data_IF_377318959948
#
_entry.id   IF_377318959948
#
_cell.length_a   1.000
_cell.length_b   1.000
_cell.length_c   1.000
_cell.angle_alpha   90.00
_cell.angle_beta   90.00
_cell.angle_gamma   90.00
#
_symmetry.space_group_name_H-M   'P 1'
#
loop_
_entity.id
_entity.type
_entity.pdbx_description
1 polymer ?
#
# COMPACT_ATOMS: atom_id res chain seq x y z
N UNK A 1 -20.29 -15.28 17.34
CA UNK A 1 -20.97 -14.99 18.09
C UNK A 1 -20.16 -14.12 18.92
N UNK A 2 -20.33 -12.94 19.40
CA UNK A 2 -19.58 -12.02 19.66
C UNK A 2 -19.04 -11.95 21.07
N UNK A 3 -17.90 -11.62 21.16
CA UNK A 3 -16.75 -11.30 22.57
C UNK A 3 -17.76 -10.91 23.30
N UNK A 4 -18.53 -9.61 23.22
CA UNK A 4 -19.08 -8.87 23.34
C UNK A 4 -20.48 -9.55 24.80
N UNK A 5 -21.46 -10.33 24.03
CA UNK A 5 -22.17 -11.60 24.93
C UNK A 5 -21.41 -12.20 25.85
N UNK A 6 -19.62 -12.51 26.08
CA UNK A 6 -19.43 -13.57 27.29
C UNK A 6 -19.08 -11.99 28.35
N UNK A 7 -19.20 -10.63 28.13
CA UNK A 7 -18.66 -9.61 28.84
C UNK A 7 -19.49 -9.12 29.88
N UNK A 8 -20.92 -9.42 29.97
CA UNK A 8 -21.96 -8.46 30.63
C UNK A 8 -22.16 -7.07 30.35
N UNK A 9 -21.53 -6.15 29.12
CA UNK A 9 -21.11 -4.60 28.96
C UNK A 9 -22.12 -4.42 28.69
N UNK A 10 -22.75 -3.38 29.50
CA UNK A 10 -23.65 -2.26 29.10
C UNK A 10 -23.73 -1.48 28.23
N UNK A 11 -24.22 -1.79 26.61
CA UNK A 11 -23.85 -0.91 25.58
C UNK A 11 -23.74 0.59 25.95
N UNK A 12 -24.94 1.26 26.27
CA UNK A 12 -24.43 2.58 26.84
C UNK A 12 -23.43 3.40 27.69
N UNK A 13 -22.97 2.40 28.88
CA UNK A 13 -21.72 2.48 29.24
C UNK A 13 -20.62 2.87 28.33
N UNK A 14 -20.74 1.95 27.35
CA UNK A 14 -19.40 2.12 26.29
C UNK A 14 -19.52 3.26 25.26
N UNK A 15 -20.23 3.68 25.11
CA UNK A 15 -20.86 4.68 23.89
C UNK A 15 -20.71 5.94 24.73
N UNK A 16 -21.01 6.23 26.06
CA UNK A 16 -20.50 7.11 27.44
C UNK A 16 -19.25 7.23 27.58
N UNK A 17 -18.40 6.14 27.65
CA UNK A 17 -17.28 6.15 27.52
C UNK A 17 -16.39 6.70 26.36
N UNK A 18 -17.00 6.16 25.35
CA UNK A 18 -16.29 6.42 24.14
C UNK A 18 -15.81 8.05 24.00
N UNK A 19 -17.53 8.66 24.04
CA UNK A 19 -17.64 10.21 23.99
C UNK A 19 -17.09 11.35 25.15
N UNK A 20 -16.48 10.64 26.00
CA UNK A 20 -15.86 11.24 27.36
C UNK A 20 -14.71 11.53 27.48
N UNK A 21 -13.75 12.73 26.84
CA UNK A 21 -12.41 12.23 26.84
C UNK A 21 -11.84 12.91 28.53
N UNK A 22 -12.19 13.24 29.14
CA UNK A 22 -11.73 13.00 30.79
C UNK A 22 -12.05 11.72 30.83
N UNK A 23 -12.90 11.14 31.12
CA UNK A 23 -12.99 9.80 30.99
C UNK A 23 -12.13 8.49 30.56
N UNK A 24 -12.00 9.10 29.20
CA UNK A 24 -10.93 8.33 28.36
C UNK A 24 -9.38 8.58 29.40
N UNK A 25 -9.27 9.73 29.16
CA UNK A 25 -7.98 9.68 30.24
C UNK A 25 -7.73 9.56 31.42
N UNK A 26 -8.95 9.57 32.67
CA UNK A 26 -8.97 8.41 33.19
C UNK A 26 -8.73 6.96 33.50
N UNK A 27 -9.06 6.21 32.55
CA UNK A 27 -9.55 5.16 32.48
C UNK A 27 -7.53 4.71 32.00
N UNK A 28 -7.65 5.30 31.04
CA UNK A 28 -6.21 5.08 30.38
C UNK A 28 -4.85 5.36 31.68
N UNK A 29 -5.02 6.47 32.52
CA UNK A 29 -4.30 6.25 33.20
C UNK A 29 -4.32 5.16 34.32
N UNK A 30 -5.45 4.89 34.83
CA UNK A 30 -5.66 3.86 35.60
C UNK A 30 -4.87 2.50 34.95
N UNK A 31 -5.33 2.05 33.70
CA UNK A 31 -4.80 0.84 32.94
C UNK A 31 -3.54 0.74 32.96
N UNK A 32 -2.92 1.97 32.62
CA UNK A 32 -1.16 2.50 32.79
C UNK A 32 -0.55 1.84 34.13
N UNK A 33 -0.95 1.75 35.09
CA UNK A 33 -0.64 2.81 36.45
C UNK A 33 -0.94 1.05 36.75
N UNK A 34 -2.05 0.22 36.38
CA UNK A 34 -2.04 -1.03 36.62
C UNK A 34 -1.24 -1.91 36.07
N UNK A 35 -1.05 -1.57 34.27
CA UNK A 35 -0.02 -2.29 33.64
C UNK A 35 1.49 -2.19 34.47
N UNK A 36 1.71 -0.56 34.86
CA UNK A 36 3.30 -0.76 35.34
C UNK A 36 3.36 -1.61 36.80
N UNK A 37 2.39 -1.32 37.39
CA UNK A 37 2.37 -2.48 38.89
C UNK A 37 2.85 -3.69 38.72
N UNK A 38 1.62 -4.41 37.57
CA UNK A 38 1.99 -5.94 36.96
C UNK A 38 3.18 -6.29 36.92
N UNK A 39 3.59 -5.10 36.20
CA UNK A 39 5.00 -5.22 35.10
C UNK A 39 6.25 -5.12 36.38
N UNK A 40 5.77 -4.36 37.45
CA UNK A 40 6.75 -3.53 38.59
C UNK A 40 6.94 -5.31 38.95
N UNK A 41 5.29 -6.02 39.66
CA UNK A 41 5.62 -6.79 40.55
C UNK A 41 6.11 -8.33 39.70
N UNK A 42 6.23 -8.25 38.44
CA UNK A 42 6.64 -9.40 37.28
C UNK A 42 8.16 -9.35 37.64
N UNK A 43 8.77 -8.08 37.49
CA UNK A 43 10.35 -8.11 37.55
C UNK A 43 10.60 -8.09 39.14
N UNK A 44 10.13 -8.06 40.01
CA UNK A 44 10.37 -8.19 41.71
C UNK A 44 10.41 -9.52 41.78
N UNK A 45 9.29 -10.55 40.95
CA UNK A 45 9.33 -12.08 41.53
C UNK A 45 10.45 -12.95 40.28
N UNK A 46 10.09 -11.97 39.04
CA UNK A 46 11.08 -13.28 38.14
C UNK A 46 12.64 -12.34 37.88
N UNK A 47 13.27 -11.08 38.22
CA UNK A 47 13.95 -10.46 38.66
C UNK A 47 14.28 -9.73 37.04
N UNK A 48 14.50 -8.49 36.92
CA UNK A 48 14.96 -7.73 36.14
C UNK A 48 15.51 -8.27 34.62
N UNK A 49 15.79 -8.50 33.54
CA UNK A 49 16.39 -9.12 32.28
C UNK A 49 17.70 -8.20 32.10
N UNK A 50 18.58 -8.95 32.40
CA UNK A 50 20.00 -7.51 32.42
C UNK A 50 20.17 -7.59 30.66
N UNK A 51 20.54 -6.40 31.18
CA UNK A 51 20.67 -5.59 29.80
C UNK A 51 21.59 -6.07 28.76
N UNK A 52 22.41 -7.42 28.97
CA UNK A 52 22.80 -7.85 28.01
C UNK A 52 21.70 -8.94 27.61
N UNK A 53 21.12 -9.85 27.77
CA UNK A 53 19.91 -10.67 27.89
C UNK A 53 19.08 -10.13 26.75
N UNK A 54 18.54 -8.43 27.33
CA UNK A 54 17.72 -7.81 26.36
C UNK A 54 18.16 -7.62 25.22
N UNK A 55 19.58 -7.21 25.20
CA UNK A 55 20.54 -6.74 23.84
C UNK A 55 20.27 -8.40 23.06
N UNK A 56 20.65 -9.39 24.00
CA UNK A 56 20.95 -10.85 23.11
C UNK A 56 19.66 -11.44 22.46
N UNK A 57 18.17 -10.85 23.21
CA UNK A 57 16.72 -11.28 22.50
C UNK A 57 16.59 -10.64 21.39
N UNK A 58 16.90 -9.19 21.91
CA UNK A 58 17.01 -8.17 20.66
C UNK A 58 17.82 -8.48 19.16
N UNK A 59 18.67 -9.14 19.45
CA UNK A 59 19.65 -9.59 18.41
C UNK A 59 19.27 -10.50 17.73
N UNK A 60 18.59 -11.48 18.28
CA UNK A 60 18.07 -12.45 18.38
C UNK A 60 17.08 -12.32 17.20
N UNK A 61 15.94 -11.59 17.75
CA UNK A 61 15.21 -10.99 16.67
C UNK A 61 15.51 -10.45 15.65
N UNK A 62 16.28 -9.77 15.77
CA UNK A 62 16.81 -8.73 14.62
C UNK A 62 17.78 -9.82 13.86
N UNK A 63 18.42 -11.01 14.01
CA UNK A 63 19.02 -11.83 13.49
C UNK A 63 18.34 -12.69 12.63
N UNK A 64 17.32 -12.77 13.54
CA UNK A 64 15.67 -13.67 12.65
C UNK A 64 15.23 -12.66 11.53
N UNK A 65 15.43 -11.49 11.27
CA UNK A 65 14.77 -10.64 10.68
C UNK A 65 15.60 -10.23 9.67
N UNK A 66 16.75 -10.30 9.50
CA UNK A 66 18.01 -9.51 9.04
C UNK A 66 19.32 -11.01 8.59
N UNK A 67 18.69 -12.19 9.12
CA UNK A 67 19.66 -13.53 8.79
C UNK A 67 18.72 -13.76 7.33
N UNK A 68 19.35 -13.85 6.36
CA UNK A 68 19.09 -14.29 4.89
C UNK A 68 18.46 -15.91 4.84
N UNK A 69 17.46 -15.93 5.61
CA UNK A 69 16.71 -17.24 5.21
C UNK A 69 16.51 -17.13 3.27
N UNK A 70 16.89 -17.79 3.22
CA UNK A 70 16.14 -18.22 1.69
C UNK A 70 14.60 -18.54 1.77
N UNK A 71 13.92 -17.85 1.60
CA UNK A 71 12.61 -18.12 2.05
C UNK A 71 12.14 -18.91 1.24
N UNK A 72 10.97 -20.01 1.62
CA UNK A 72 10.76 -21.17 1.11
C UNK A 72 10.55 -21.07 -0.67
N UNK A 73 11.26 -22.22 -1.06
CA UNK A 73 11.44 -22.62 -2.55
C UNK A 73 9.80 -22.69 -3.24
N UNK A 74 9.33 -21.51 -3.43
CA UNK A 74 7.89 -21.22 -3.91
C UNK A 74 8.19 -21.39 -5.47
N UNK A 75 7.58 -22.10 -6.21
CA UNK A 75 7.93 -22.62 -7.66
C UNK A 75 7.51 -21.40 -8.15
N UNK A 76 7.90 -21.33 -9.69
CA UNK A 76 6.87 -19.42 -10.59
C UNK A 76 5.85 -20.31 -11.21
N UNK A 77 5.21 -19.36 -11.03
CA UNK A 77 3.68 -19.50 -11.54
C UNK A 77 3.56 -20.33 -13.07
N UNK A 78 4.64 -19.75 -13.73
CA UNK A 78 4.82 -20.83 -15.06
C UNK A 78 6.32 -21.78 -15.34
N UNK A 79 5.90 -22.28 -14.40
CA UNK A 79 6.63 -24.21 -14.66
C UNK A 79 5.77 -24.51 -15.40
N UNK A 80 7.02 -25.50 -16.22
CA UNK A 80 6.43 -26.45 -17.99
C UNK A 80 5.37 -27.45 -17.08
N UNK A 81 4.39 -27.20 -16.22
CA UNK A 81 3.21 -27.98 -15.84
C UNK A 81 1.97 -27.84 -16.20
N UNK A 82 0.91 -29.38 -16.79
CA UNK A 82 -0.25 -28.88 -17.23
C UNK A 82 -0.85 -28.44 -16.41
N UNK A 83 -0.73 -28.11 -15.25
CA UNK A 83 -1.88 -27.69 -14.08
C UNK A 83 -1.90 -26.21 -14.09
N UNK A 84 -0.93 -25.66 -15.02
CA UNK A 84 -1.17 -23.83 -15.31
C UNK A 84 -2.70 -23.52 -16.01
N UNK A 85 -2.95 -24.15 -17.35
CA UNK A 85 -3.49 -23.96 -18.76
C UNK A 85 -5.02 -23.25 -17.53
N UNK A 86 -5.86 -23.87 -16.53
CA UNK A 86 -7.00 -23.38 -16.02
C UNK A 86 -6.92 -21.60 -15.63
N UNK A 87 -5.31 -22.04 -15.10
CA UNK A 87 -5.18 -19.76 -15.01
C UNK A 87 -4.89 -19.27 -15.56
N UNK A 88 -4.31 -19.83 -16.38
CA UNK A 88 -3.93 -19.07 -18.13
C UNK A 88 -5.49 -18.44 -18.62
N UNK A 89 -6.30 -19.59 -18.67
CA UNK A 89 -7.71 -19.36 -19.33
C UNK A 89 -8.53 -18.53 -18.31
N UNK A 90 -8.71 -18.55 -16.97
CA UNK A 90 -8.63 -17.23 -16.58
C UNK A 90 -8.23 -15.77 -16.61
N UNK A 91 -6.93 -15.94 -16.63
CA UNK A 91 -6.29 -14.86 -16.71
C UNK A 91 -6.20 -13.77 -18.31
N UNK A 92 -6.40 -14.76 -19.23
CA UNK A 92 -6.88 -14.27 -20.64
C UNK A 92 -8.42 -14.01 -20.61
N UNK A 93 -8.88 -14.57 -20.65
CA UNK A 93 -10.62 -14.09 -19.93
C UNK A 93 -10.68 -12.91 -19.40
N UNK A 94 -10.09 -12.51 -18.39
CA UNK A 94 -10.02 -11.60 -17.50
C UNK A 94 -9.19 -10.53 -18.31
N UNK A 95 -8.35 -10.69 -19.06
CA UNK A 95 -7.78 -9.37 -20.03
C UNK A 95 -8.63 -9.13 -21.01
N UNK A 96 -9.07 -10.36 -21.61
CA UNK A 96 -10.38 -9.68 -22.69
C UNK A 96 -11.67 -8.62 -22.22
N UNK A 97 -11.55 -9.64 -21.44
CA UNK A 97 -12.99 -8.43 -20.44
C UNK A 97 -12.59 -7.29 -20.25
N UNK A 98 -11.33 -7.20 -19.60
CA UNK A 98 -10.86 -5.96 -19.58
C UNK A 98 -10.50 -4.66 -20.20
N UNK A 99 -9.97 -5.20 -21.81
CA UNK A 99 -9.98 -4.69 -22.91
C UNK A 99 -11.36 -4.06 -23.68
N UNK A 100 -12.75 -5.13 -23.62
CA UNK A 100 -13.75 -4.78 -23.46
C UNK A 100 -14.55 -4.13 -22.62
N UNK A 101 -14.29 -3.79 -21.75
CA UNK A 101 -14.83 -2.82 -20.32
C UNK A 101 -14.61 -1.65 -20.78
N UNK A 102 -13.29 -1.46 -21.11
CA UNK A 102 -12.71 -0.32 -21.37
C UNK A 102 -12.25 0.50 -22.62
N UNK A 103 -12.74 -0.56 -23.29
CA UNK A 103 -12.11 0.07 -25.01
C UNK A 103 -13.25 1.88 -25.52
N UNK A 104 -14.07 2.19 -24.58
CA UNK A 104 -14.48 3.26 -24.77
C UNK A 104 -14.10 4.58 -24.29
N UNK A 105 -12.57 4.04 -23.32
CA UNK A 105 -11.58 5.17 -22.89
C UNK A 105 -11.10 5.70 -23.65
N UNK A 106 -10.20 6.76 -23.85
CA UNK A 106 -9.26 7.51 -24.21
C UNK A 106 -7.73 6.95 -24.50
N UNK A 107 -7.38 6.63 -25.30
CA UNK A 107 -6.25 5.59 -25.85
C UNK A 107 -4.91 6.76 -25.87
N UNK A 108 -4.76 7.58 -26.25
CA UNK A 108 -4.77 8.89 -26.82
C UNK A 108 -3.82 9.68 -25.53
N UNK A 109 -4.26 9.54 -24.70
CA UNK A 109 -4.10 10.01 -23.44
C UNK A 109 -3.99 9.24 -21.99
N UNK A 110 -3.17 10.24 -21.06
CA UNK A 110 -3.12 9.74 -19.80
C UNK A 110 -3.96 10.33 -18.53
N UNK A 111 -3.87 9.59 -17.55
CA UNK A 111 -4.61 10.44 -16.27
C UNK A 111 -3.46 10.25 -15.12
N UNK A 112 -3.03 11.19 -14.21
CA UNK A 112 -2.21 11.35 -12.81
C UNK A 112 -3.05 10.96 -12.38
N UNK A 113 -2.84 9.99 -11.15
CA UNK A 113 -3.16 9.48 -10.24
C UNK A 113 -2.43 9.63 -8.83
N UNK A 114 -2.79 10.74 -8.12
CA UNK A 114 -1.71 10.81 -6.58
C UNK A 114 -2.30 11.05 -5.24
N UNK A 115 -1.98 10.12 -4.53
CA UNK A 115 -2.23 10.36 -3.43
C UNK A 115 -1.69 11.16 -2.42
N UNK A 116 -1.87 11.55 -1.08
CA UNK A 116 -1.62 12.59 -0.90
C UNK A 116 -1.84 12.59 0.70
N UNK A 117 -0.97 12.34 1.59
CA UNK A 117 -1.49 12.64 3.52
C UNK A 117 -0.42 13.27 3.86
N UNK A 118 -0.88 14.16 4.55
CA UNK A 118 0.00 15.30 5.75
C UNK A 118 0.86 15.54 4.92
N UNK A 119 0.89 16.05 3.55
CA UNK A 119 2.01 16.41 2.33
C UNK A 119 1.65 17.45 2.06
N UNK A 120 0.87 18.53 2.43
CA UNK A 120 0.57 19.66 1.37
C UNK A 120 1.52 20.23 1.04
N UNK A 121 2.53 20.57 1.40
CA UNK A 121 3.81 21.15 0.60
C UNK A 121 4.46 20.06 -0.80
N UNK A 122 4.45 18.87 -0.17
CA UNK A 122 5.12 18.49 -1.48
C UNK A 122 4.19 17.82 -2.61
N UNK A 123 3.00 17.82 -2.17
CA UNK A 123 1.82 18.22 -3.35
C UNK A 123 1.56 19.34 -3.85
N UNK A 124 1.97 20.37 -3.46
CA UNK A 124 1.93 21.65 -4.39
C UNK A 124 3.09 22.20 -4.96
N UNK A 125 4.43 21.44 -4.90
CA UNK A 125 5.49 21.51 -5.33
C UNK A 125 5.58 20.36 -6.37
N UNK A 126 5.04 18.94 -6.08
CA UNK A 126 4.62 18.41 -7.53
C UNK A 126 3.38 18.94 -8.31
N UNK A 127 2.56 18.96 -8.12
CA UNK A 127 1.72 20.21 -8.98
C UNK A 127 2.22 20.83 -9.89
N UNK A 128 2.94 22.30 -9.04
CA UNK A 128 3.79 23.25 -9.72
C UNK A 128 4.55 22.69 -10.85
N UNK A 129 5.04 21.52 -10.81
CA UNK A 129 6.19 20.72 -11.42
C UNK A 129 5.61 20.56 -13.01
N UNK A 130 4.32 19.64 -12.39
CA UNK A 130 3.37 18.93 -13.43
C UNK A 130 2.13 19.93 -14.49
N UNK A 131 2.09 21.11 -13.67
CA UNK A 131 1.07 22.26 -14.26
C UNK A 131 2.15 23.36 -14.98
N UNK A 132 3.06 23.18 -14.34
CA UNK A 132 4.28 24.22 -14.90
C UNK A 132 4.31 24.53 -16.40
N UNK A 133 4.69 23.42 -17.46
CA UNK A 133 4.61 22.99 -18.76
C UNK A 133 3.26 22.41 -19.23
N UNK A 134 3.16 22.20 -20.32
CA UNK A 134 1.55 21.53 -20.89
C UNK A 134 2.36 20.01 -21.05
N UNK A 135 1.89 19.42 -21.22
CA UNK A 135 2.39 18.00 -21.05
C UNK A 135 0.97 17.07 -22.29
N UNK A 136 1.29 17.15 -23.21
CA UNK A 136 0.50 17.10 -24.37
C UNK A 136 -0.32 15.61 -24.15
N UNK A 137 -0.19 14.82 -23.96
CA UNK A 137 -0.77 13.59 -23.42
C UNK A 137 -1.70 13.43 -22.06
N UNK A 138 -1.59 14.66 -20.89
CA UNK A 138 -2.08 14.35 -19.73
C UNK A 138 -3.76 14.88 -19.84
N UNK A 139 -4.25 14.25 -19.45
CA UNK A 139 -5.62 14.51 -19.65
C UNK A 139 -6.55 15.29 -18.42
N UNK A 140 -6.21 14.68 -17.18
CA UNK A 140 -6.71 14.85 -16.05
C UNK A 140 -5.41 14.75 -15.00
N UNK A 141 -5.10 15.36 -13.79
CA UNK A 141 -4.60 14.96 -12.56
C UNK A 141 -6.31 14.70 -11.17
N UNK A 142 -5.83 13.75 -10.85
CA UNK A 142 -6.65 13.13 -9.81
C UNK A 142 -6.19 12.98 -8.60
N UNK A 143 -6.34 13.59 -7.36
CA UNK A 143 -5.69 13.63 -5.91
C UNK A 143 -6.59 13.41 -5.33
N UNK A 144 -6.06 11.76 -4.71
CA UNK A 144 -6.29 10.90 -3.69
C UNK A 144 -6.41 11.70 -2.24
N UNK A 145 -7.29 12.21 -2.00
CA UNK A 145 -7.15 13.03 -0.11
C UNK A 145 -7.41 12.15 0.77
N UNK A 146 -6.31 11.60 1.53
CA UNK A 146 -6.57 10.85 2.68
C UNK A 146 -6.51 11.51 4.26
N UNK A 147 -6.30 13.08 4.37
CA UNK A 147 -6.31 13.18 5.26
C UNK A 147 -7.33 13.22 5.95
N UNK A 148 -8.07 12.41 6.31
CA UNK A 148 -9.67 12.81 7.04
C UNK A 148 -10.08 13.41 8.30
N UNK A 149 -9.16 14.39 8.48
CA UNK A 149 -9.24 15.30 9.58
C UNK A 149 -9.66 16.95 8.58
N UNK A 150 -8.94 16.90 7.28
CA UNK A 150 -9.36 17.63 6.93
C UNK A 150 -10.23 17.66 5.10
N UNK A 151 -10.93 18.71 4.90
CA UNK A 151 -12.05 18.49 3.70
C UNK A 151 -11.30 18.72 2.63
N UNK A 152 -10.76 18.11 1.05
CA UNK A 152 -10.22 18.68 0.70
C UNK A 152 -10.02 19.81 -0.51
N UNK A 153 -9.49 20.54 -1.18
CA UNK A 153 -9.29 21.41 -1.69
C UNK A 153 -10.35 21.20 -2.54
N UNK A 154 -10.87 22.62 -3.29
CA UNK A 154 -11.66 22.22 -4.38
C UNK A 154 -11.17 22.29 -6.18
N UNK A 155 -11.66 21.66 -6.83
CA UNK A 155 -11.54 20.92 -7.94
C UNK A 155 -11.47 22.49 -8.53
N UNK A 156 -10.10 22.20 -9.89
CA UNK A 156 -9.51 23.42 -10.66
C UNK A 156 -9.50 22.55 -11.70
N UNK A 157 -9.06 23.89 -12.61
CA UNK A 157 -8.51 23.60 -14.04
C UNK A 157 -7.28 24.42 -14.14
N UNK A 158 -6.08 23.95 -14.70
CA UNK A 158 -4.99 24.76 -14.56
C UNK A 158 -4.67 25.24 -15.78
N UNK A 159 -3.67 26.29 -15.92
CA UNK A 159 -3.43 27.29 -16.95
C UNK A 159 -3.44 26.45 -18.25
N UNK A 160 -3.35 25.26 -18.61
CA UNK A 160 -3.03 24.42 -19.40
C UNK A 160 -4.29 23.57 -19.85
N UNK A 161 -5.09 24.23 -19.55
CA UNK A 161 -6.54 23.27 -19.60
C UNK A 161 -7.20 21.62 -18.85
N UNK A 162 -5.66 21.48 -17.93
CA UNK A 162 -5.91 20.60 -17.28
C UNK A 162 -6.41 19.96 -16.10
N UNK A 163 -7.85 19.98 -16.01
CA UNK A 163 -8.57 19.29 -14.43
C UNK A 163 -7.08 18.80 -13.38
N UNK A 164 -7.56 19.38 -11.93
CA UNK A 164 -7.02 18.63 -10.92
C UNK A 164 -8.60 18.51 -10.19
N UNK A 165 -8.58 17.11 -9.59
CA UNK A 165 -9.84 16.53 -8.88
C UNK A 165 -9.32 16.27 -7.77
N UNK A 166 -9.85 16.19 -6.67
CA UNK A 166 -10.02 16.03 -5.51
C UNK A 166 -11.10 14.98 -5.29
N UNK A 167 -10.29 13.64 -5.18
CA UNK A 167 -11.12 12.87 -4.68
C UNK A 167 -11.17 12.35 -2.76
N UNK A 168 -12.02 12.55 -2.33
CA UNK A 168 -12.08 12.62 -0.63
C UNK A 168 -11.75 10.62 -0.15
N UNK A 169 -11.02 10.10 0.69
CA UNK A 169 -10.60 9.05 1.12
C UNK A 169 -11.51 8.47 2.10
N UNK A 170 -12.85 7.85 2.25
CA UNK A 170 -13.64 7.34 3.60
C UNK A 170 -12.63 6.93 4.32
N UNK A 171 -11.36 6.38 4.72
CA UNK A 171 -10.14 5.92 5.31
C UNK A 171 -8.58 6.30 4.61
N UNK A 172 -8.09 6.43 6.07
CA UNK A 172 -6.54 6.80 5.63
C UNK A 172 -6.09 5.54 4.96
N UNK A 173 -6.24 5.00 4.72
CA UNK A 173 -5.28 3.81 3.27
C UNK A 173 -4.44 3.54 2.37
N UNK A 174 -3.49 3.17 2.19
CA UNK A 174 -2.89 3.01 1.11
C UNK A 174 -3.23 2.50 -0.11
N UNK A 175 -4.74 1.72 -0.14
CA UNK A 175 -5.20 1.47 -1.04
C UNK A 175 -6.05 2.46 -1.50
N UNK A 176 -6.55 3.74 -1.05
CA UNK A 176 -7.45 4.62 -1.88
C UNK A 176 -7.08 4.73 -3.05
N UNK A 177 -5.95 5.21 -3.49
CA UNK A 177 -5.66 5.59 -5.08
C UNK A 177 -5.86 4.80 -6.03
N UNK A 178 -6.38 3.22 -5.46
CA UNK A 178 -6.47 1.69 -6.52
C UNK A 178 -8.24 2.13 -6.76
N UNK A 179 -8.53 2.01 -5.88
CA UNK A 179 -10.29 1.86 -6.33
C UNK A 179 -10.71 2.47 -7.38
N UNK A 180 -11.44 1.73 -8.08
CA UNK A 180 -11.85 2.06 -9.63
C UNK A 180 -12.76 3.38 -9.49
N UNK A 181 -12.04 4.30 -10.38
CA UNK A 181 -12.62 5.74 -10.59
C UNK A 181 -13.73 5.95 -11.47
N UNK A 182 -14.68 5.86 -11.48
CA UNK A 182 -16.00 5.53 -12.56
C UNK A 182 -15.31 7.01 -13.55
N UNK A 183 -14.91 8.18 -12.86
CA UNK A 183 -14.81 9.27 -13.76
C UNK A 183 -13.29 9.23 -14.51
N UNK A 184 -12.42 8.23 -14.50
CA UNK A 184 -11.73 8.26 -15.51
C UNK A 184 -12.14 8.23 -16.94
N UNK A 185 -11.72 8.39 -17.60
CA UNK A 185 -12.03 8.68 -19.13
C UNK A 185 -10.23 8.28 -20.17
N UNK A 186 -9.42 7.90 -19.59
CA UNK A 186 -8.39 7.36 -20.29
C UNK A 186 -7.87 5.89 -19.66
N UNK A 187 -7.48 5.24 -20.82
CA UNK A 187 -7.35 3.68 -20.49
C UNK A 187 -5.62 3.71 -19.66
N UNK A 188 -5.22 4.42 -19.98
CA UNK A 188 -3.89 4.63 -19.39
C UNK A 188 -3.64 5.59 -18.19
N UNK A 189 -3.00 4.87 -17.29
CA UNK A 189 -3.28 6.03 -15.92
C UNK A 189 -1.52 5.81 -15.42
N UNK A 190 -1.05 7.14 -15.32
CA UNK A 190 0.43 6.99 -14.44
C UNK A 190 0.18 7.38 -12.94
N UNK A 191 0.48 6.37 -12.48
CA UNK A 191 0.24 6.69 -11.27
C UNK A 191 1.35 6.52 -10.40
N UNK A 192 1.65 7.75 -9.40
CA UNK A 192 2.76 8.17 -8.44
C UNK A 192 2.92 7.27 -7.34
N UNK A 193 4.13 6.74 -7.34
CA UNK A 193 3.85 5.34 -5.87
C UNK A 193 2.73 4.81 -6.23
N UNK A 194 3.36 3.61 -7.03
CA UNK A 194 3.03 2.27 -6.21
C UNK A 194 1.63 1.75 -5.97
N UNK A 195 0.62 0.76 -7.13
CA UNK A 195 -0.95 1.17 -7.21
C UNK A 195 -1.52 -0.52 -7.13
N UNK A 196 -1.97 -1.55 -6.07
CA UNK A 196 -2.33 -2.70 -6.71
C UNK A 196 -3.83 -2.59 -7.36
N UNK A 197 -4.36 -3.51 -8.41
CA UNK A 197 -5.73 -4.19 -8.51
C UNK A 197 -6.58 -4.58 -7.69
N UNK A 198 -7.82 -4.20 -8.05
CA UNK A 198 -9.30 -3.78 -6.76
C UNK A 198 -10.04 -4.88 -7.36
N UNK A 199 -9.74 -5.98 -6.89
CA UNK A 199 -11.28 -7.23 -6.71
C UNK A 199 -11.48 -7.60 -5.84
N UNK A 200 -13.02 -8.07 -5.79
CA UNK A 200 -13.58 -8.71 -4.68
C UNK A 200 -13.11 -10.46 -4.54
N UNK A 201 -12.01 -10.80 -5.41
CA UNK A 201 -11.58 -11.98 -5.37
C UNK A 201 -11.29 -12.22 -3.98
N UNK A 202 -11.49 -13.38 -3.02
CA UNK A 202 -10.78 -13.67 -1.60
C UNK A 202 -9.25 -13.75 -1.49
N UNK A 203 -8.11 -13.67 -2.60
CA UNK A 203 -7.17 -13.81 -2.59
C UNK A 203 -6.54 -11.94 -2.39
N UNK A 204 -6.83 -11.42 -3.27
CA UNK A 204 -7.03 -9.88 -3.23
C UNK A 204 -7.27 -9.06 -2.24
N UNK A 205 -8.54 -9.43 -1.74
CA UNK A 205 -8.99 -9.15 0.09
C UNK A 205 -7.81 -9.54 0.93
N UNK A 206 -7.75 -10.23 0.72
CA UNK A 206 -6.47 -10.53 1.60
C UNK A 206 -5.00 -9.99 2.12
N UNK A 207 -4.69 -9.97 0.27
CA UNK A 207 -3.42 -9.16 0.19
C UNK A 207 -3.53 -7.37 0.70
N UNK A 208 -5.10 -6.87 0.46
CA UNK A 208 -5.36 -5.82 0.80
C UNK A 208 -5.79 -5.39 1.89
N UNK A 209 -5.85 -6.40 2.71
CA UNK A 209 -5.89 -5.96 4.33
C UNK A 209 -4.29 -6.36 5.04
N UNK A 210 -3.60 -7.06 4.22
CA UNK A 210 -1.95 -6.97 4.84
C UNK A 210 -1.24 -5.80 4.48
N UNK A 211 -1.53 -5.03 3.42
CA UNK A 211 -1.13 -3.51 2.60
C UNK A 211 -1.81 -2.68 3.91
N UNK A 212 -2.98 -3.02 3.92
CA UNK A 212 -3.79 -1.84 4.97
C UNK A 212 -2.75 -2.16 6.58
N UNK A 213 -3.04 -3.63 7.37
CA UNK A 213 -2.18 -4.05 8.25
C UNK A 213 -1.01 -3.15 8.48
N UNK A 214 -0.10 -3.55 7.39
CA UNK A 214 1.35 -3.30 7.34
C UNK A 214 1.29 -1.74 6.71
N UNK A 215 0.72 -0.76 6.82
CA UNK A 215 1.02 0.34 5.61
C UNK A 215 2.05 0.37 4.71
N UNK A 216 2.69 -0.88 3.85
CA UNK A 216 3.73 -1.18 3.43
C UNK A 216 2.81 -2.26 2.07
N UNK A 217 3.77 -2.38 0.92
CA UNK A 217 3.89 -3.24 0.08
C UNK A 217 2.75 -3.75 -0.83
N UNK A 218 2.13 -2.18 -1.51
CA UNK A 218 0.94 -2.12 -2.31
C UNK A 218 1.54 -1.84 -3.60
N UNK A 219 2.93 -1.45 -4.07
CA UNK A 219 3.66 -1.56 -5.38
C UNK A 219 3.91 -3.12 -5.66
N UNK A 220 4.27 -3.94 -4.34
CA UNK A 220 4.59 -5.14 -4.53
C UNK A 220 3.51 -6.08 -4.98
N UNK A 221 2.49 -5.69 -4.48
CA UNK A 221 1.23 -6.24 -4.52
C UNK A 221 0.90 -6.16 -6.02
N UNK A 222 1.24 -5.07 -6.47
CA UNK A 222 0.74 -4.48 -7.96
C UNK A 222 2.04 -5.53 -9.01
N UNK A 223 2.70 -5.48 -8.61
CA UNK A 223 3.64 -6.20 -9.56
C UNK A 223 3.35 -7.34 -9.82
N UNK A 224 3.24 -7.92 -8.48
CA UNK A 224 2.58 -9.76 -8.57
C UNK A 224 1.53 -9.84 -9.41
N UNK A 225 -0.23 -9.32 -9.15
CA UNK A 225 -0.85 -9.61 -9.66
C UNK A 225 -1.12 -8.92 -11.49
N UNK A 226 -0.04 -7.58 -12.05
CA UNK A 226 -0.05 -7.23 -13.43
C UNK A 226 1.17 -8.59 -13.70
N UNK A 227 1.86 -9.04 -13.06
CA UNK A 227 2.68 -9.94 -14.04
C UNK A 227 2.38 -11.62 -13.74
N UNK A 228 0.88 -11.85 -12.84
CA UNK A 228 0.31 -12.87 -13.20
C UNK A 228 -0.21 -13.15 -14.08
N UNK A 229 -1.16 -11.85 -13.98
CA UNK A 229 -2.58 -11.62 -15.01
C UNK A 229 -1.76 -11.41 -16.59
N UNK A 230 -0.64 -10.38 -16.62
CA UNK A 230 -0.35 -10.47 -18.22
C UNK A 230 0.93 -11.70 -18.93
N UNK A 231 1.88 -12.05 -17.48
CA UNK A 231 3.04 -13.24 -17.53
C UNK A 231 3.92 -12.41 -18.50
N UNK A 232 4.12 -10.96 -18.09
CA UNK A 232 4.99 -10.58 -19.17
C UNK A 232 5.79 -9.66 -17.91
N UNK A 233 7.03 -9.50 -18.13
CA UNK A 233 8.22 -8.86 -16.88
C UNK A 233 8.27 -7.31 -17.42
N UNK A 234 8.21 -6.42 -15.88
CA UNK A 234 8.20 -5.63 -16.19
C UNK A 234 9.25 -4.59 -17.07
N UNK A 235 9.12 -3.75 -17.87
CA UNK A 235 9.50 -2.93 -18.65
C UNK A 235 10.30 -1.73 -17.44
N UNK A 236 11.59 -1.91 -17.78
CA UNK A 236 12.38 -0.09 -16.98
C UNK A 236 12.60 0.76 -17.85
N UNK A 237 12.06 2.06 -18.19
CA UNK A 237 12.22 2.77 -18.63
C UNK A 237 13.15 3.88 -17.84
N UNK A 238 14.10 4.44 -18.21
CA UNK A 238 15.03 5.47 -17.84
C UNK A 238 14.72 6.52 -18.36
N UNK A 239 13.89 7.91 -17.57
CA UNK A 239 14.18 8.90 -17.71
C UNK A 239 15.12 9.75 -18.22
N UNK A 240 15.03 10.72 -19.31
CA UNK A 240 15.79 11.98 -19.74
C UNK A 240 16.44 12.57 -18.84
N UNK A 241 16.28 12.85 -17.61
CA UNK A 241 17.01 13.68 -16.32
C UNK A 241 17.58 12.90 -15.98
N UNK A 242 18.16 12.95 -15.22
CA UNK A 242 18.78 12.27 -13.63
C UNK A 242 17.46 12.32 -12.66
N UNK A 243 17.58 11.47 -11.75
CA UNK A 243 16.46 11.03 -10.99
C UNK A 243 16.65 12.10 -10.00
N UNK A 244 15.84 12.53 -9.66
CA UNK A 244 15.48 14.00 -8.59
C UNK A 244 14.59 13.45 -7.51
N UNK A 245 15.87 13.22 -6.49
CA UNK A 245 14.87 12.51 -4.95
C UNK A 245 14.23 13.20 -4.20
N UNK A 246 12.89 13.66 -4.15
CA UNK A 246 12.22 15.16 -3.27
C UNK A 246 11.93 14.34 -2.01
N UNK A 247 12.52 13.05 -1.76
CA UNK A 247 11.89 12.75 -0.29
C UNK A 247 12.08 13.53 1.41
N UNK A 248 11.07 13.54 1.31
CA UNK A 248 10.76 14.30 3.17
C UNK A 248 12.06 13.25 4.07
N UNK A 249 12.65 14.30 4.82
CA UNK A 249 13.72 13.49 5.55
C UNK A 249 13.05 12.44 6.29
N UNK A 250 11.26 13.00 6.58
CA UNK A 250 10.60 11.62 7.12
C UNK A 250 9.75 10.80 6.00
N UNK A 251 9.14 9.73 6.76
CA UNK A 251 8.60 8.97 5.71
C UNK A 251 8.62 7.45 5.97
N UNK A 252 7.70 6.64 5.54
CA UNK A 252 7.25 5.24 5.94
C UNK A 252 8.51 4.15 5.33
N UNK A 253 8.97 4.94 4.10
CA UNK A 253 10.54 3.96 3.91
C UNK A 253 11.92 4.24 4.66
N UNK A 254 11.87 4.79 5.40
CA UNK A 254 12.72 5.35 6.46
C UNK A 254 12.74 4.64 8.21
N UNK A 255 11.40 4.25 7.98
CA UNK A 255 10.87 3.63 9.31
C UNK A 255 12.46 2.15 9.46
N UNK A 256 12.40 2.00 10.16
CA UNK A 256 13.31 0.78 11.44
C UNK A 256 12.66 -0.34 10.38
N UNK A 257 12.69 -1.12 9.79
CA UNK A 257 12.67 -2.96 9.28
C UNK A 257 11.77 -2.78 8.23
N UNK A 258 11.58 -1.13 7.73
CA UNK A 258 10.61 -1.24 6.70
C UNK A 258 11.19 -1.97 5.54
N UNK A 259 12.40 -2.30 5.05
CA UNK A 259 12.66 -3.36 3.95
C UNK A 259 12.62 -5.06 4.31
N UNK A 260 12.65 -5.19 5.74
CA UNK A 260 12.48 -6.83 6.43
C UNK A 260 10.40 -6.58 6.01
N UNK A 261 10.05 -6.02 6.24
CA UNK A 261 8.43 -5.87 6.22
C UNK A 261 7.96 -6.28 4.75
N UNK A 262 8.68 -5.81 3.33
CA UNK A 262 8.87 -5.81 2.24
C UNK A 262 9.16 -7.25 1.77
N UNK A 263 10.17 -7.73 2.62
CA UNK A 263 10.98 -9.23 1.97
C UNK A 263 10.09 -10.24 2.50
N UNK A 264 9.08 -9.63 3.93
CA UNK A 264 8.04 -10.48 4.06
C UNK A 264 6.88 -10.67 2.93
N UNK A 265 5.81 -9.22 2.20
CA UNK A 265 5.37 -9.08 2.10
C UNK A 265 5.51 -10.31 0.67
N UNK A 266 6.52 -10.43 -0.21
CA UNK A 266 7.26 -11.28 -1.10
C UNK A 266 6.70 -12.36 -0.48
N UNK A 267 7.28 -13.14 0.25
CA UNK A 267 6.76 -14.85 0.86
C UNK A 267 5.18 -14.73 0.76
N UNK A 268 4.28 -13.99 2.34
CA UNK A 268 2.77 -14.06 1.84
C UNK A 268 2.61 -13.78 0.55
N UNK A 269 2.61 -12.92 -0.77
CA UNK A 269 2.11 -12.85 -1.70
C UNK A 269 2.36 -14.45 -2.21
N UNK A 270 3.25 -14.88 -2.08
CA UNK A 270 3.56 -16.24 -2.96
C UNK A 270 3.12 -17.07 -2.34
N UNK A 271 2.43 -17.42 -1.04
CA UNK A 271 1.69 -17.88 -0.26
C UNK A 271 0.11 -17.79 -0.32
N UNK A 272 -0.28 -16.68 -0.69
CA UNK A 272 -1.37 -16.21 -1.64
C UNK A 272 -1.90 -16.75 -2.71
N UNK A 273 -0.75 -16.35 -3.11
CA UNK A 273 -1.45 -16.98 -5.07
C UNK A 273 -0.92 -18.57 -5.30
N UNK A 274 -0.17 -19.15 -3.58
CA UNK A 274 0.58 -20.72 -4.20
C UNK A 274 1.60 -20.64 -5.36
N UNK A 275 2.12 -20.06 -5.78
CA UNK A 275 3.49 -19.64 -6.64
C UNK A 275 3.85 -18.23 -7.04
N UNK A 276 5.27 -18.12 -7.18
CA UNK A 276 6.36 -16.88 -7.68
C UNK A 276 5.52 -16.32 -8.48
N UNK A 277 4.78 -15.31 -8.86
CA UNK A 277 4.49 -14.32 -10.02
C UNK A 277 5.56 -13.13 -10.47
N UNK A 278 6.61 -12.58 -8.94
CA UNK A 278 7.61 -11.79 -10.13
C UNK A 278 8.42 -12.59 -11.19
N UNK A 279 8.09 -11.90 -12.11
CA UNK A 279 9.75 -12.28 -13.41
C UNK A 279 10.13 -11.07 -13.28
N UNK A 280 12.09 -12.07 -13.51
CA UNK A 280 13.08 -10.93 -13.88
C UNK A 280 12.85 -10.18 -15.02
N UNK A 281 13.51 -8.79 -14.54
CA UNK A 281 13.43 -7.39 -16.02
C UNK A 281 14.13 -8.21 -17.35
N UNK A 282 13.31 -8.26 -18.40
CA UNK A 282 14.31 -8.48 -19.48
C UNK A 282 14.35 -7.84 -20.54
N UNK A 283 13.66 -6.34 -20.82
CA UNK A 283 14.03 -4.86 -21.55
C UNK A 283 14.58 -3.92 -20.49
N UNK A 284 15.02 -2.98 -20.62
CA UNK A 284 14.95 -1.53 -20.42
C UNK A 284 15.23 -0.65 -21.63
N UNK A 285 14.66 0.22 -21.46
CA UNK A 285 14.68 1.62 -22.34
C UNK A 285 15.61 2.84 -21.67
N UNK A 286 16.67 3.21 -22.78
CA UNK A 286 17.72 3.69 -21.94
C UNK A 286 17.76 5.06 -22.99
N UNK A 287 17.95 6.14 -22.62
CA UNK A 287 18.36 7.04 -23.86
C UNK A 287 19.86 6.66 -24.53
N UNK A 288 19.70 6.46 -25.65
CA UNK A 288 20.60 6.32 -26.56
C UNK A 288 22.09 7.39 -26.32
N UNK A 289 23.06 7.42 -26.81
CA UNK A 289 24.41 8.20 -26.77
C UNK A 289 24.10 9.70 -27.35
#
# INVERSE_FOLDING_TARGET
>A
MSIMSKLNLNTTAVESYLGNRRIQKIVTIIFAIGLTAVFGLFLSLHGAPSTARIKEIAKTINDKAHGGHKGPRIAACHADDNSDTLNHTLADAFLNATDVKYAHLRDDKFTIAMQTYRRPKELNETLHVLLKDPIPSLHEIVIIWNNLDQAPPQNYTSAHDVPVRYRASPRNSLNQKLLPDPSFATQAVLLSDDDYYSSDDPTMAMIREHVDDNLNCEDIAMNYVTQMLTREPPLLVRGHKAFFNAEPAQGISKAPGHFAARSLCINKFAEAFGCMALLEETVRIEIGP
#
